data_IF_813811370997
#
_entry.id   IF_813811370997
#
_cell.length_a   1.000
_cell.length_b   1.000
_cell.length_c   1.000
_cell.angle_alpha   90.00
_cell.angle_beta   90.00
_cell.angle_gamma   90.00
#
_symmetry.space_group_name_H-M   'P 1'
#
loop_
_entity.id
_entity.type
_entity.pdbx_description
1 polymer ?
#
# COMPACT_ATOMS: atom_id res chain seq x y z
N UNK A 1 4.61 -6.96 -33.05
CA UNK A 1 5.16 -7.86 -33.81
C UNK A 1 5.39 -9.02 -32.64
N UNK A 2 5.21 -10.37 -33.40
CA UNK A 2 5.28 -11.42 -32.44
C UNK A 2 7.00 -11.17 -32.61
N UNK A 3 7.71 -11.38 -31.30
CA UNK A 3 9.54 -11.33 -31.24
C UNK A 3 9.41 -13.38 -31.07
N UNK A 4 10.22 -13.67 -32.05
CA UNK A 4 10.59 -15.16 -31.97
C UNK A 4 11.07 -15.49 -30.54
N UNK A 5 11.00 -16.95 -30.29
CA UNK A 5 11.65 -17.11 -29.10
C UNK A 5 13.30 -17.09 -29.40
N UNK A 6 13.73 -17.28 -30.48
CA UNK A 6 14.84 -16.90 -30.28
C UNK A 6 15.51 -15.75 -30.50
N UNK A 7 15.24 -15.12 -31.30
CA UNK A 7 15.23 -13.15 -30.99
C UNK A 7 15.09 -12.82 -29.83
N UNK A 8 14.12 -13.55 -28.59
CA UNK A 8 13.99 -12.79 -26.88
C UNK A 8 15.45 -13.44 -26.33
N UNK A 9 15.24 -14.58 -26.56
CA UNK A 9 16.75 -15.48 -26.12
C UNK A 9 18.01 -14.43 -26.15
N UNK A 10 18.09 -14.15 -27.83
CA UNK A 10 19.43 -13.39 -27.99
C UNK A 10 19.05 -11.44 -27.21
N UNK A 11 17.65 -11.07 -27.11
CA UNK A 11 17.76 -10.10 -26.15
C UNK A 11 17.90 -10.16 -25.28
N UNK A 12 17.97 -11.18 -24.50
CA UNK A 12 17.89 -11.54 -22.87
C UNK A 12 19.39 -11.26 -22.70
N UNK A 13 20.04 -12.05 -23.87
CA UNK A 13 21.12 -12.93 -23.74
C UNK A 13 22.65 -11.57 -24.33
N UNK A 14 22.09 -10.65 -25.27
CA UNK A 14 22.58 -9.31 -24.98
C UNK A 14 22.65 -8.00 -23.83
N UNK A 15 21.31 -8.35 -23.30
CA UNK A 15 21.28 -7.55 -22.05
C UNK A 15 21.54 -7.91 -21.05
N UNK A 16 22.13 -9.06 -21.43
CA UNK A 16 22.91 -10.08 -19.99
C UNK A 16 24.93 -9.36 -19.95
N UNK A 17 24.96 -8.63 -21.26
CA UNK A 17 26.03 -8.25 -21.45
C UNK A 17 25.70 -6.74 -21.54
N UNK A 18 25.07 -6.37 -20.82
CA UNK A 18 25.25 -4.77 -21.46
C UNK A 18 24.39 -4.26 -22.49
N UNK A 19 24.23 -5.00 -23.54
CA UNK A 19 23.78 -4.47 -24.43
C UNK A 19 21.94 -4.15 -24.75
N UNK A 20 21.82 -3.74 -25.69
CA UNK A 20 20.23 -3.40 -26.16
C UNK A 20 19.84 -3.24 -27.45
N UNK A 21 18.88 -3.97 -28.09
CA UNK A 21 19.13 -3.29 -29.69
C UNK A 21 17.74 -3.44 -29.95
N UNK A 22 16.83 -2.28 -30.00
CA UNK A 22 15.14 -2.54 -29.53
C UNK A 22 15.02 -1.48 -30.73
N UNK A 23 14.03 -1.69 -31.70
CA UNK A 23 13.07 -0.99 -32.98
C UNK A 23 14.55 -0.42 -33.96
N UNK A 24 16.03 -0.39 -34.09
CA UNK A 24 17.05 0.33 -34.81
C UNK A 24 17.80 0.77 -33.74
N UNK A 25 17.40 1.27 -32.59
CA UNK A 25 18.44 1.78 -31.73
C UNK A 25 19.33 0.56 -30.39
N UNK A 26 20.30 0.77 -31.00
CA UNK A 26 21.55 0.31 -30.10
C UNK A 26 21.94 0.56 -28.82
N UNK A 27 21.73 0.43 -27.66
CA UNK A 27 22.35 0.88 -26.41
C UNK A 27 23.56 -0.18 -25.85
N UNK A 28 24.18 0.44 -25.14
CA UNK A 28 25.40 -0.03 -24.66
C UNK A 28 25.79 0.20 -23.13
N UNK A 29 25.53 -0.49 -21.81
CA UNK A 29 25.75 0.04 -20.73
C UNK A 29 27.36 0.50 -21.16
N UNK A 30 27.56 1.35 -20.21
CA UNK A 30 29.37 1.68 -19.88
C UNK A 30 29.70 0.74 -18.87
N UNK A 31 30.66 0.15 -18.94
CA UNK A 31 31.76 -0.78 -17.96
C UNK A 31 31.09 -2.14 -17.85
N UNK A 32 31.24 -3.29 -18.22
CA UNK A 32 30.81 -4.30 -17.94
C UNK A 32 29.39 -4.70 -16.86
N UNK A 33 28.36 -4.38 -17.02
CA UNK A 33 27.39 -4.09 -16.16
C UNK A 33 27.06 -5.46 -14.89
N UNK A 34 27.18 -5.83 -13.66
CA UNK A 34 27.05 -6.53 -13.04
C UNK A 34 25.22 -7.10 -13.23
N UNK A 35 24.76 -8.69 -13.53
CA UNK A 35 23.59 -8.67 -13.43
C UNK A 35 22.67 -9.25 -12.25
N UNK A 36 22.13 -9.02 -11.94
CA UNK A 36 20.95 -9.07 -10.71
C UNK A 36 19.86 -9.63 -11.20
N UNK A 37 19.51 -10.69 -10.74
CA UNK A 37 18.37 -11.37 -11.00
C UNK A 37 17.46 -11.48 -9.68
N UNK A 38 16.10 -10.82 -9.65
CA UNK A 38 15.76 -10.85 -8.29
C UNK A 38 13.61 -10.69 -8.73
N UNK A 39 12.94 -11.16 -7.60
CA UNK A 39 11.71 -10.69 -7.71
C UNK A 39 12.07 -9.42 -7.05
N UNK A 40 10.99 -8.61 -7.42
CA UNK A 40 11.27 -7.15 -6.78
C UNK A 40 10.38 -7.34 -5.51
N UNK A 41 8.90 -8.46 -5.60
CA UNK A 41 8.18 -8.73 -4.55
C UNK A 41 8.87 -8.97 -2.91
N UNK A 42 8.88 -8.18 -2.27
CA UNK A 42 9.13 -8.41 -0.68
C UNK A 42 9.00 -10.26 -0.76
N UNK A 43 9.55 -11.15 0.26
CA UNK A 43 9.23 -12.28 0.62
C UNK A 43 7.73 -12.14 1.81
N UNK A 44 7.53 -11.30 2.17
CA UNK A 44 6.74 -10.83 3.02
C UNK A 44 5.25 -10.87 2.22
N UNK A 45 4.91 -10.39 0.98
CA UNK A 45 3.68 -9.89 0.22
C UNK A 45 3.78 -10.81 -1.40
N UNK A 46 3.41 -11.86 -1.09
CA UNK A 46 3.91 -12.44 -2.76
C UNK A 46 2.78 -12.83 -3.38
N UNK A 47 2.01 -11.62 -3.54
CA UNK A 47 0.46 -11.74 -4.37
C UNK A 47 1.39 -11.29 -5.50
N UNK A 48 2.00 -11.17 -5.93
CA UNK A 48 2.93 -11.35 -7.99
C UNK A 48 3.73 -11.33 -7.88
N UNK A 49 4.30 -12.32 -9.17
CA UNK A 49 5.75 -12.78 -8.70
C UNK A 49 5.90 -12.40 -10.43
N UNK A 50 6.72 -11.21 -10.58
CA UNK A 50 7.03 -11.19 -12.24
C UNK A 50 8.85 -11.52 -12.13
N UNK A 51 9.45 -12.07 -12.98
CA UNK A 51 11.09 -12.36 -13.19
C UNK A 51 11.16 -11.16 -13.42
N UNK A 52 12.07 -10.07 -12.98
CA UNK A 52 13.24 -9.13 -13.11
C UNK A 52 14.12 -9.78 -13.54
N UNK A 53 14.66 -9.36 -14.40
CA UNK A 53 16.10 -9.12 -15.01
C UNK A 53 16.82 -7.56 -14.91
N UNK A 54 17.60 -7.39 -14.01
CA UNK A 54 18.62 -6.12 -13.90
C UNK A 54 19.89 -6.27 -14.49
N UNK A 55 19.94 -5.48 -15.24
CA UNK A 55 21.89 -5.22 -15.91
C UNK A 55 21.79 -3.50 -15.13
N UNK A 56 22.99 -3.45 -14.02
CA UNK A 56 23.53 -2.41 -13.48
C UNK A 56 25.17 -2.24 -13.85
N UNK A 57 25.12 -0.96 -14.07
CA UNK A 57 26.59 -0.39 -14.38
C UNK A 57 27.05 -0.98 -12.74
N UNK A 58 28.17 -0.95 -12.49
CA UNK A 58 29.45 -0.44 -11.44
C UNK A 58 29.54 0.79 -11.22
N UNK A 59 29.40 1.67 -12.04
CA UNK A 59 29.47 2.70 -12.05
C UNK A 59 28.16 3.68 -11.95
N UNK A 60 28.79 4.10 -10.55
CA UNK A 60 27.49 4.85 -10.11
C UNK A 60 27.71 6.45 -11.53
N UNK A 61 26.99 6.81 -12.38
CA UNK A 61 27.25 7.72 -13.03
C UNK A 61 26.43 8.71 -12.72
N UNK A 62 27.30 9.67 -12.30
CA UNK A 62 26.66 11.13 -12.50
C UNK A 62 25.96 11.33 -13.80
N UNK A 63 24.79 11.64 -14.05
CA UNK A 63 24.45 11.93 -15.45
C UNK A 63 25.15 12.06 -16.39
N UNK A 64 25.71 11.56 -17.23
CA UNK A 64 27.34 12.11 -17.79
C UNK A 64 27.20 13.39 -17.82
N UNK A 65 28.28 13.95 -18.21
CA UNK A 65 28.58 15.38 -18.86
C UNK A 65 28.31 15.71 -19.98
N UNK A 66 27.50 14.17 -20.90
CA UNK A 66 27.43 14.51 -21.95
C UNK A 66 25.58 15.13 -22.39
N UNK A 67 24.87 14.70 -20.89
CA UNK A 67 23.66 15.45 -21.17
C UNK A 67 23.77 17.30 -20.65
N UNK A 68 23.38 17.92 -21.36
CA UNK A 68 23.43 19.22 -21.25
C UNK A 68 22.09 19.81 -20.61
N UNK A 69 22.24 19.29 -19.52
CA UNK A 69 20.85 20.43 -19.18
C UNK A 69 20.59 21.51 -18.73
N UNK A 70 21.07 22.48 -19.54
CA UNK A 70 20.96 23.81 -19.67
C UNK A 70 20.56 24.15 -21.14
N UNK A 71 20.86 23.56 -22.22
CA UNK A 71 20.10 23.14 -23.57
C UNK A 71 19.06 22.54 -23.40
N UNK A 72 18.82 21.27 -22.68
CA UNK A 72 17.54 20.36 -22.61
C UNK A 72 16.40 21.45 -21.67
N UNK A 73 16.66 21.71 -20.68
CA UNK A 73 15.90 22.77 -19.84
C UNK A 73 15.68 24.11 -20.81
N UNK A 74 16.51 24.75 -21.49
CA UNK A 74 16.15 25.87 -22.65
C UNK A 74 15.11 25.19 -23.53
N UNK A 75 15.42 23.94 -24.03
CA UNK A 75 13.94 23.13 -24.90
C UNK A 75 13.30 23.08 -24.51
N UNK A 76 12.71 22.28 -23.18
CA UNK A 76 11.48 22.20 -21.75
C UNK A 76 11.10 23.50 -22.12
N UNK A 77 11.48 24.65 -21.71
CA UNK A 77 10.79 25.82 -21.17
C UNK A 77 10.64 26.62 -22.70
N UNK A 78 10.88 26.18 -23.70
CA UNK A 78 10.62 26.79 -24.95
C UNK A 78 9.67 25.92 -26.15
N UNK A 79 8.63 25.02 -25.31
CA UNK A 79 7.92 24.33 -26.22
C UNK A 79 6.52 24.97 -25.98
N UNK A 80 5.70 24.42 -26.40
CA UNK A 80 4.02 24.80 -26.68
C UNK A 80 3.49 24.43 -25.25
N UNK A 81 3.96 23.55 -24.30
CA UNK A 81 3.51 23.11 -23.24
C UNK A 81 4.91 23.50 -22.72
N UNK A 82 5.47 24.58 -21.60
CA UNK A 82 6.78 24.61 -20.94
C UNK A 82 6.95 23.60 -20.33
N UNK A 83 7.68 23.74 -19.30
CA UNK A 83 8.19 22.42 -18.25
C UNK A 83 9.48 23.47 -18.13
N UNK A 84 9.18 23.71 -16.81
CA UNK A 84 10.52 24.42 -15.78
C UNK A 84 11.72 23.61 -15.70
N UNK A 85 11.80 22.35 -16.31
CA UNK A 85 13.16 21.66 -16.59
C UNK A 85 12.78 20.42 -16.53
N UNK A 86 13.56 19.53 -16.38
CA UNK A 86 13.77 17.81 -16.68
C UNK A 86 12.84 17.32 -15.36
N UNK A 87 13.11 18.24 -14.64
CA UNK A 87 12.80 18.11 -13.16
C UNK A 87 11.20 17.81 -12.98
N UNK A 88 10.55 19.04 -13.33
CA UNK A 88 9.10 19.43 -13.72
C UNK A 88 8.25 18.38 -14.49
N UNK A 89 8.97 18.15 -15.41
CA UNK A 89 8.99 16.77 -16.35
C UNK A 89 8.52 15.53 -15.78
N UNK A 90 9.17 15.29 -14.92
CA UNK A 90 9.40 14.07 -14.43
C UNK A 90 8.70 13.73 -13.32
N UNK A 91 8.43 14.54 -12.60
CA UNK A 91 7.33 14.83 -11.41
C UNK A 91 6.08 15.01 -12.45
N UNK A 92 5.61 15.60 -13.50
CA UNK A 92 4.68 15.54 -14.21
C UNK A 92 4.36 13.78 -14.32
N UNK A 93 5.25 12.89 -14.54
CA UNK A 93 4.85 11.35 -15.14
C UNK A 93 4.96 10.46 -13.96
N UNK A 94 5.80 11.12 -12.99
CA UNK A 94 5.43 10.74 -11.48
C UNK A 94 6.50 10.13 -11.16
N UNK A 95 8.06 10.59 -12.04
CA UNK A 95 9.48 10.04 -12.07
C UNK A 95 9.73 10.56 -10.59
N UNK A 96 10.10 9.95 -9.13
CA UNK A 96 11.15 10.73 -8.74
C UNK A 96 12.18 11.59 -8.94
N UNK A 97 12.16 12.85 -9.15
CA UNK A 97 13.48 13.57 -9.21
C UNK A 97 14.56 13.75 -8.22
N UNK A 98 15.39 12.82 -7.84
CA UNK A 98 16.20 12.87 -6.60
C UNK A 98 17.53 13.65 -7.03
N UNK A 99 17.72 14.91 -7.18
CA UNK A 99 18.83 15.40 -8.08
C UNK A 99 20.35 15.07 -6.95
N UNK A 100 20.69 14.68 -7.89
CA UNK A 100 21.94 13.86 -7.28
C UNK A 100 22.35 12.48 -6.97
N UNK A 101 21.53 11.81 -7.04
CA UNK A 101 21.25 10.26 -6.81
C UNK A 101 22.28 9.98 -8.13
N UNK A 102 23.29 9.30 -8.16
CA UNK A 102 23.61 8.59 -9.41
C UNK A 102 23.19 7.65 -9.57
N UNK A 103 22.07 7.76 -10.69
CA UNK A 103 21.43 6.66 -11.16
C UNK A 103 22.41 5.47 -11.95
N UNK A 104 22.58 4.46 -11.31
CA UNK A 104 23.40 3.42 -12.16
C UNK A 104 22.46 3.04 -14.09
N UNK A 105 23.25 3.41 -14.73
CA UNK A 105 22.55 2.87 -15.46
C UNK A 105 21.79 1.63 -15.56
N UNK A 106 20.82 1.18 -15.89
CA UNK A 106 20.06 0.20 -16.00
C UNK A 106 19.03 -0.20 -16.93
N UNK A 107 19.63 -1.66 -17.57
CA UNK A 107 18.60 -1.81 -18.48
C UNK A 107 17.91 -2.92 -17.20
N UNK A 108 16.40 -2.61 -17.22
CA UNK A 108 15.66 -3.74 -16.49
C UNK A 108 14.80 -4.50 -17.55
N UNK A 109 14.37 -5.83 -17.43
CA UNK A 109 13.70 -6.79 -18.35
C UNK A 109 12.86 -7.62 -17.25
N UNK A 110 11.16 -7.53 -17.60
CA UNK A 110 10.41 -7.72 -16.73
C UNK A 110 9.00 -8.77 -17.54
N UNK A 111 9.58 -10.26 -17.18
CA UNK A 111 8.91 -11.46 -17.79
C UNK A 111 7.58 -11.84 -17.46
N UNK A 112 6.41 -11.12 -18.16
CA UNK A 112 5.45 -11.12 -17.46
C UNK A 112 4.55 -12.92 -17.53
N UNK A 113 4.06 -13.11 -17.24
CA UNK A 113 3.51 -14.52 -17.30
C UNK A 113 2.54 -14.91 -18.46
N UNK A 114 2.85 -16.32 -19.30
CA UNK A 114 2.35 -16.44 -20.58
C UNK A 114 0.47 -16.54 -20.23
N UNK A 115 0.09 -16.61 -18.85
CA UNK A 115 -1.28 -16.54 -18.55
C UNK A 115 -1.27 -16.20 -17.23
N UNK A 116 -2.43 -15.20 -17.14
CA UNK A 116 -2.67 -14.29 -15.36
C UNK A 116 -4.28 -14.19 -16.04
N UNK A 117 -4.59 -13.83 -14.08
CA UNK A 117 -6.21 -13.33 -14.18
C UNK A 117 -6.42 -12.16 -14.46
N UNK A 118 -7.34 -11.65 -15.05
CA UNK A 118 -8.00 -10.18 -15.43
C UNK A 118 -8.60 -9.68 -14.63
N UNK A 119 -7.86 -8.90 -13.47
CA UNK A 119 -8.78 -8.40 -12.45
C UNK A 119 -9.60 -7.40 -12.02
N UNK A 120 -10.13 -6.80 -13.02
CA UNK A 120 -11.10 -5.55 -13.11
C UNK A 120 -12.76 -6.67 -13.60
N UNK A 121 -12.47 -7.67 -14.53
CA UNK A 121 -13.21 -8.87 -14.95
C UNK A 121 -13.88 -10.21 -13.98
N UNK A 122 -13.14 -9.92 -12.37
CA UNK A 122 -13.39 -11.01 -11.75
C UNK A 122 -14.17 -10.40 -10.68
N UNK A 123 -15.02 -10.72 -10.22
CA UNK A 123 -16.32 -10.65 -9.50
C UNK A 123 -16.40 -12.15 -8.26
N UNK A 124 -16.66 -11.90 -6.96
CA UNK A 124 -17.75 -12.45 -5.95
C UNK A 124 -19.06 -11.62 -5.78
N UNK A 125 -19.99 -12.49 -6.07
CA UNK A 125 -20.89 -12.14 -5.73
C UNK A 125 -22.42 -12.71 -4.93
N UNK A 126 -22.45 -12.89 -3.61
CA UNK A 126 -23.68 -13.58 -3.65
C UNK A 126 -23.59 -15.22 -3.57
N UNK A 127 -21.94 -15.53 -3.14
CA UNK A 127 -21.29 -16.82 -3.07
C UNK A 127 -20.93 -17.08 -4.67
N UNK A 128 -21.40 -16.47 -5.90
CA UNK A 128 -21.29 -16.18 -7.40
C UNK A 128 -19.52 -15.94 -7.64
N UNK A 129 -18.97 -16.89 -8.17
CA UNK A 129 -17.50 -16.82 -8.67
C UNK A 129 -16.98 -16.37 -10.26
N UNK A 130 -16.94 -15.12 -10.33
CA UNK A 130 -16.62 -15.10 -12.15
C UNK A 130 -15.07 -14.52 -12.16
N UNK A 131 -14.85 -15.63 -12.61
CA UNK A 131 -13.18 -15.58 -12.82
C UNK A 131 -12.70 -15.21 -14.41
N UNK A 132 -12.18 -14.59 -14.65
CA UNK A 132 -11.37 -13.95 -16.33
C UNK A 132 -10.06 -14.31 -16.41
N UNK A 133 -9.41 -14.86 -17.32
CA UNK A 133 -8.18 -15.52 -17.83
C UNK A 133 -7.63 -14.99 -18.72
N UNK A 134 -6.57 -14.14 -19.11
CA UNK A 134 -5.89 -14.55 -20.40
C UNK A 134 -4.31 -14.88 -20.73
N UNK A 135 -4.96 -15.86 -21.91
CA UNK A 135 -3.38 -16.33 -22.03
C UNK A 135 -3.01 -16.20 -23.40
N UNK A 136 -1.42 -16.43 -24.06
CA UNK A 136 -1.62 -16.70 -25.08
C UNK A 136 -1.42 -17.97 -26.03
N UNK A 137 -2.26 -17.43 -27.29
CA UNK A 137 -2.03 -18.44 -28.22
C UNK A 137 -2.10 -19.67 -28.29
N UNK A 138 -0.18 -19.44 -27.95
CA UNK A 138 0.49 -20.82 -28.00
C UNK A 138 1.14 -20.88 -26.83
N UNK A 139 0.48 -20.76 -25.48
CA UNK A 139 0.59 -20.92 -24.43
C UNK A 139 -0.63 -22.12 -24.32
N UNK A 140 0.03 -23.13 -23.45
CA UNK A 140 -0.95 -24.88 -23.38
C UNK A 140 -2.18 -24.61 -22.09
N UNK A 141 -2.88 -24.95 -22.40
CA UNK A 141 -4.08 -24.52 -20.81
C UNK A 141 -3.64 -25.67 -19.73
N UNK A 142 -3.06 -26.38 -20.15
CA UNK A 142 -2.86 -27.45 -19.01
C UNK A 142 -1.54 -27.02 -17.98
N UNK A 143 -0.39 -26.04 -18.74
CA UNK A 143 0.38 -25.58 -17.85
C UNK A 143 -0.21 -24.36 -16.79
N UNK A 144 -1.39 -23.94 -17.42
CA UNK A 144 -2.16 -23.19 -15.55
C UNK A 144 -2.78 -24.22 -14.95
N UNK A 145 -2.60 -23.20 -13.87
CA UNK A 145 -3.42 -24.27 -12.18
C UNK A 145 -3.86 -23.17 -11.69
N UNK A 146 -5.09 -22.99 -10.91
CA UNK A 146 -5.78 -22.04 -10.68
C UNK A 146 -6.17 -22.64 -9.41
N UNK A 147 -5.48 -22.81 -7.82
CA UNK A 147 -6.13 -23.10 -7.01
C UNK A 147 -7.00 -21.66 -5.95
N UNK A 148 -7.87 -22.23 -5.77
CA UNK A 148 -9.30 -21.53 -4.75
C UNK A 148 -9.02 -21.79 -3.52
N UNK A 149 -9.26 -20.97 -2.96
CA UNK A 149 -9.60 -21.23 -1.33
C UNK A 149 -10.42 -20.41 -0.87
N UNK A 150 -11.73 -20.53 -0.27
CA UNK A 150 -12.70 -20.00 0.31
C UNK A 150 -12.77 -19.47 1.88
N UNK A 151 -12.89 -18.14 2.59
CA UNK A 151 -13.28 -17.80 3.70
C UNK A 151 -14.31 -17.28 3.83
N UNK A 152 -15.16 -17.29 5.23
CA UNK A 152 -14.08 -17.24 6.38
C UNK A 152 -13.30 -18.74 6.92
N UNK A 153 -14.09 -19.57 6.61
CA UNK A 153 -13.90 -21.25 7.36
C UNK A 153 -12.94 -22.01 6.41
N UNK A 154 -11.19 -21.62 5.87
CA UNK A 154 -10.94 -22.61 5.07
C UNK A 154 -10.56 -23.74 5.48
N UNK A 155 -11.51 -24.49 5.47
CA UNK A 155 -11.16 -26.05 5.49
C UNK A 155 -10.33 -26.68 4.52
N UNK A 156 -10.16 -27.57 3.90
CA UNK A 156 -9.27 -28.48 3.44
C UNK A 156 -10.81 -28.99 2.13
N UNK A 157 -11.92 -28.90 2.54
CA UNK A 157 -13.55 -28.73 1.86
C UNK A 157 -13.27 -27.69 1.13
N UNK A 158 -13.27 -26.68 1.22
CA UNK A 158 -13.23 -25.61 0.79
C UNK A 158 -12.01 -24.44 -0.19
N UNK A 159 -10.89 -26.35 -0.44
CA UNK A 159 -10.20 -25.89 -1.72
C UNK A 159 -10.16 -26.67 -2.56
N UNK A 160 -10.31 -25.93 -3.69
CA UNK A 160 -10.12 -26.28 -4.54
C UNK A 160 -9.34 -26.22 -6.15
N UNK A 161 -8.98 -26.90 -6.66
CA UNK A 161 -8.28 -26.56 -7.99
C UNK A 161 -9.09 -26.89 -9.39
N UNK A 162 -9.52 -25.39 -9.66
CA UNK A 162 -10.17 -25.09 -10.94
C UNK A 162 -9.68 -24.51 -12.33
N UNK A 163 -8.66 -25.07 -12.41
CA UNK A 163 -7.86 -24.43 -14.14
C UNK A 163 -8.34 -25.38 -14.87
N UNK A 164 -9.03 -26.77 -14.29
CA UNK A 164 -9.74 -27.35 -15.70
C UNK A 164 -11.13 -27.43 -16.12
N UNK A 165 -11.50 -26.00 -15.17
CA UNK A 165 -12.72 -25.40 -15.49
C UNK A 165 -12.86 -24.38 -16.37
N UNK A 166 -12.00 -24.34 -16.96
CA UNK A 166 -11.42 -22.74 -17.53
C UNK A 166 -12.28 -23.08 -19.12
N UNK A 167 -13.07 -22.28 -19.32
CA UNK A 167 -13.80 -22.29 -20.85
C UNK A 167 -13.31 -21.21 -21.41
N UNK A 168 -12.65 -22.02 -22.42
CA UNK A 168 -11.13 -21.12 -23.50
C UNK A 168 -12.19 -20.23 -24.60
N UNK A 169 -12.16 -19.35 -25.32
CA UNK A 169 -12.59 -18.55 -26.31
C UNK A 169 -11.43 -17.48 -26.88
N UNK A 170 -11.77 -17.39 -28.28
CA UNK A 170 -10.73 -16.23 -29.05
C UNK A 170 -11.49 -15.11 -27.78
N UNK A 171 -10.06 -14.81 -27.79
CA UNK A 171 -10.14 -12.88 -27.43
C UNK A 171 -9.89 -11.91 -28.53
N UNK A 172 -10.65 -10.59 -27.98
CA UNK A 172 -10.87 -9.80 -29.02
C UNK A 172 -8.88 -8.96 -29.14
N UNK A 173 -8.53 -9.59 -28.63
CA UNK A 173 -6.77 -9.13 -28.61
C UNK A 173 -5.70 -10.17 -29.34
N UNK A 174 -5.51 -9.91 -30.54
CA UNK A 174 -4.94 -10.88 -31.23
C UNK A 174 -3.85 -11.40 -30.20
N UNK A 175 -2.83 -12.78 -31.01
CA UNK A 175 -2.58 -13.40 -30.16
C UNK A 175 -3.06 -14.09 -28.50
N UNK A 176 -3.65 -13.66 -28.23
CA UNK A 176 -3.97 -14.06 -27.14
C UNK A 176 -5.58 -14.58 -27.36
N UNK A 177 -5.49 -15.82 -26.04
CA UNK A 177 -7.16 -16.36 -25.73
C UNK A 177 -7.46 -15.92 -24.28
N UNK A 178 -8.79 -16.30 -24.16
CA UNK A 178 -9.45 -15.71 -22.86
C UNK A 178 -10.09 -16.68 -21.83
N UNK A 179 -10.12 -16.77 -21.38
CA UNK A 179 -11.17 -18.33 -20.24
C UNK A 179 -11.96 -17.47 -19.34
N UNK A 180 -13.03 -18.08 -19.06
CA UNK A 180 -13.94 -18.21 -18.01
C UNK A 180 -14.11 -18.85 -16.77
N UNK A 181 -13.93 -18.46 -16.23
CA UNK A 181 -15.12 -19.49 -14.93
C UNK A 181 -16.13 -18.91 -13.92
N UNK A 182 -17.07 -19.44 -14.20
CA UNK A 182 -18.24 -19.07 -13.19
C UNK A 182 -18.63 -20.42 -12.85
N UNK A 183 -18.60 -19.91 -10.89
CA UNK A 183 -19.27 -21.24 -10.26
C UNK A 183 -19.69 -21.03 -8.84
N UNK A 184 -20.70 -21.15 -8.44
CA UNK A 184 -21.16 -21.40 -7.03
C UNK A 184 -20.09 -21.70 -5.45
N UNK A 185 -20.14 -20.75 -4.98
CA UNK A 185 -19.17 -21.23 -3.86
C UNK A 185 -19.80 -21.69 -2.74
N UNK A 186 -19.34 -22.06 -1.71
CA UNK A 186 -20.23 -22.36 -0.45
C UNK A 186 -20.24 -20.81 0.47
N UNK A 187 -21.12 -20.95 1.41
CA UNK A 187 -21.39 -19.76 2.37
C UNK A 187 -20.04 -18.86 2.67
N UNK A 188 -19.15 -17.86 1.32
CA UNK A 188 -17.88 -17.57 1.90
C UNK A 188 -17.91 -15.98 1.30
N UNK A 189 -17.54 -14.90 2.14
CA UNK A 189 -17.21 -13.87 2.01
C UNK A 189 -16.04 -13.36 0.84
N UNK A 190 -14.87 -14.23 1.05
CA UNK A 190 -13.82 -13.95 0.41
C UNK A 190 -13.58 -15.59 -0.70
N UNK A 191 -13.16 -15.19 -1.70
CA UNK A 191 -12.12 -16.05 -2.32
C UNK A 191 -10.87 -15.78 -2.80
N UNK A 192 -9.92 -16.40 -2.48
CA UNK A 192 -8.54 -16.47 -2.53
C UNK A 192 -8.18 -17.24 -3.64
N UNK A 193 -7.46 -16.78 -4.95
CA UNK A 193 -6.78 -17.28 -6.25
C UNK A 193 -5.62 -17.28 -5.95
N UNK A 194 -5.00 -18.25 -6.83
CA UNK A 194 -3.58 -18.65 -6.80
C UNK A 194 -3.31 -19.39 -8.28
N UNK A 195 -2.85 -18.39 -8.99
CA UNK A 195 -3.03 -18.67 -10.61
C UNK A 195 -1.05 -19.08 -10.79
N UNK A 196 -0.97 -20.18 -11.06
CA UNK A 196 0.22 -20.81 -10.98
C UNK A 196 0.43 -21.51 -12.55
N UNK A 197 1.72 -21.33 -13.04
CA UNK A 197 2.15 -21.53 -14.49
C UNK A 197 3.44 -22.20 -14.10
N UNK A 198 3.21 -23.90 -15.07
CA UNK A 198 4.10 -24.96 -14.46
C UNK A 198 4.85 -25.04 -13.57
N UNK A 199 3.70 -24.62 -12.27
CA UNK A 199 4.44 -24.93 -10.79
C UNK A 199 4.72 -24.21 -10.39
N UNK A 200 4.96 -22.77 -11.01
CA UNK A 200 5.29 -21.18 -9.88
C UNK A 200 3.58 -20.33 -9.90
N UNK A 201 3.98 -20.04 -8.92
CA UNK A 201 2.57 -19.16 -8.30
C UNK A 201 3.13 -17.27 -9.35
N UNK A 202 1.96 -17.65 -10.33
CA UNK A 202 2.35 -16.04 -10.97
C UNK A 202 1.51 -15.49 -10.47
N UNK A 203 0.54 -15.05 -9.91
CA UNK A 203 -0.36 -14.65 -9.58
C UNK A 203 -0.85 -15.04 -7.65
N UNK A 204 -1.39 -14.24 -7.02
CA UNK A 204 -2.45 -14.78 -6.08
C UNK A 204 -2.81 -12.96 -6.05
N UNK A 205 -3.98 -13.59 -5.69
CA UNK A 205 -5.67 -12.78 -5.15
C UNK A 205 -6.76 -12.92 -4.26
N UNK A 206 -7.24 -11.82 -3.93
CA UNK A 206 -8.46 -11.73 -2.59
C UNK A 206 -10.06 -11.25 -3.80
N UNK A 207 -10.70 -11.98 -4.06
CA UNK A 207 -11.97 -11.24 -4.90
C UNK A 207 -13.22 -11.39 -3.63
N UNK A 208 -13.61 -10.30 -3.39
CA UNK A 208 -14.72 -10.24 -2.14
C UNK A 208 -16.01 -10.52 -2.44
N UNK A 209 -17.05 -10.49 -1.62
CA UNK A 209 -18.05 -10.23 -1.97
C UNK A 209 -18.81 -8.97 -1.25
N UNK A 210 -18.78 -7.98 -2.26
CA UNK A 210 -19.21 -6.67 -1.51
C UNK A 210 -20.25 -6.90 -0.30
N UNK A 211 -21.64 -8.11 -0.29
CA UNK A 211 -22.07 -8.27 -0.06
C UNK A 211 -22.47 -8.66 1.52
N UNK A 212 -21.18 -9.12 1.94
CA UNK A 212 -20.75 -9.71 3.34
C UNK A 212 -19.48 -9.03 3.67
N UNK A 213 -19.52 -8.94 5.19
CA UNK A 213 -18.16 -8.53 5.72
C UNK A 213 -17.57 -9.17 6.48
N UNK A 214 -16.50 -9.30 6.66
CA UNK A 214 -15.54 -10.16 7.46
C UNK A 214 -15.02 -10.12 8.76
N UNK A 215 -15.35 -8.62 8.73
CA UNK A 215 -15.28 -7.67 10.37
C UNK A 215 -17.03 -7.80 10.96
N UNK A 216 -17.25 -8.33 11.78
CA UNK A 216 -17.74 -8.45 12.45
C UNK A 216 -18.50 -7.32 13.05
N UNK A 217 -17.43 -6.44 13.65
CA UNK A 217 -17.56 -5.06 14.03
C UNK A 217 -18.55 -3.98 13.06
N UNK A 218 -18.64 -4.30 11.92
CA UNK A 218 -18.57 -3.14 10.81
C UNK A 218 -19.94 -3.76 10.41
N UNK A 219 -20.08 -5.32 10.27
CA UNK A 219 -21.52 -5.96 10.09
C UNK A 219 -22.39 -5.16 11.63
N UNK A 220 -22.08 -5.25 12.66
CA UNK A 220 -23.04 -4.87 13.31
C UNK A 220 -23.38 -3.59 13.31
N UNK A 221 -22.29 -2.84 13.09
CA UNK A 221 -22.25 -1.17 12.93
C UNK A 221 -23.31 -0.83 11.60
N UNK A 222 -23.07 -1.57 10.72
CA UNK A 222 -24.18 -1.44 9.27
C UNK A 222 -25.15 -2.03 9.56
N UNK A 223 -25.81 -2.70 10.16
CA UNK A 223 -27.01 -2.83 10.91
C UNK A 223 -27.75 -1.62 11.46
N UNK A 224 -26.79 -0.81 12.37
CA UNK A 224 -27.47 0.81 12.44
C UNK A 224 -27.47 1.70 11.52
N UNK A 225 -26.25 1.62 10.68
CA UNK A 225 -25.81 2.88 9.99
C UNK A 225 -25.26 1.75 8.34
N UNK A 226 -26.20 1.59 7.62
CA UNK A 226 -25.77 0.45 6.25
C UNK A 226 -25.05 0.90 5.16
N UNK A 227 -24.84 2.25 4.80
CA UNK A 227 -24.51 3.33 4.23
C UNK A 227 -22.94 4.12 4.43
N UNK A 228 -22.85 3.77 5.86
CA UNK A 228 -21.70 4.86 6.86
C UNK A 228 -22.20 6.02 6.94
N UNK A 229 -22.98 6.57 6.71
CA UNK A 229 -23.97 7.57 6.03
C UNK A 229 -23.59 8.74 7.34
N UNK A 230 -24.05 8.28 8.61
CA UNK A 230 -23.78 9.06 9.99
C UNK A 230 -22.23 9.09 10.42
N UNK A 231 -21.42 7.82 10.09
CA UNK A 231 -20.16 7.89 10.30
C UNK A 231 -19.45 9.12 9.29
N UNK A 232 -19.71 8.70 8.19
CA UNK A 232 -18.80 9.57 7.18
C UNK A 232 -19.07 11.11 7.68
N UNK A 233 -20.53 11.59 8.39
CA UNK A 233 -20.32 13.07 8.62
C UNK A 233 -19.53 12.86 9.40
N UNK A 234 -19.83 12.12 10.70
CA UNK A 234 -19.21 12.72 11.91
C UNK A 234 -17.36 12.95 12.01
N UNK A 235 -16.88 11.95 10.28
CA UNK A 235 -15.29 11.93 10.40
C UNK A 235 -15.30 13.26 9.56
N UNK A 236 -15.77 13.51 8.63
CA UNK A 236 -15.57 13.99 7.18
C UNK A 236 -16.39 15.05 7.16
N UNK A 237 -17.41 15.74 8.25
CA UNK A 237 -17.93 16.87 8.12
C UNK A 237 -18.73 17.43 9.19
N UNK A 238 -17.75 17.08 10.81
CA UNK A 238 -18.58 16.99 11.88
C UNK A 238 -18.91 18.54 11.82
N UNK A 239 -20.04 18.93 12.34
CA UNK A 239 -20.33 20.45 12.63
C UNK A 239 -19.96 19.99 13.95
N UNK A 240 -19.38 19.98 15.20
CA UNK A 240 -19.02 19.96 16.01
C UNK A 240 -17.51 19.32 16.29
N UNK A 241 -16.48 19.63 17.45
CA UNK A 241 -15.54 19.01 17.70
C UNK A 241 -16.38 16.98 18.64
N UNK A 242 -17.40 16.83 19.37
CA UNK A 242 -18.11 16.38 19.84
C UNK A 242 -18.03 15.09 18.97
N UNK A 243 -18.87 15.39 17.55
CA UNK A 243 -19.26 14.90 16.51
C UNK A 243 -18.02 13.93 15.91
N UNK A 244 -16.48 14.55 15.81
CA UNK A 244 -15.56 13.91 15.14
C UNK A 244 -14.96 12.97 16.36
N UNK A 245 -15.08 13.33 17.61
CA UNK A 245 -14.81 12.47 18.37
C UNK A 245 -15.56 11.55 18.76
N UNK A 246 -16.89 11.19 18.72
CA UNK A 246 -17.50 10.02 18.65
C UNK A 246 -17.38 9.28 17.28
N UNK A 247 -17.10 10.10 16.23
CA UNK A 247 -17.13 8.97 14.62
C UNK A 247 -15.51 8.84 15.13
N UNK A 248 -14.79 9.05 15.46
CA UNK A 248 -13.35 8.99 15.39
C UNK A 248 -13.24 7.91 16.49
N UNK A 249 -13.86 7.56 17.82
CA UNK A 249 -13.62 6.30 18.68
C UNK A 249 -14.69 5.03 17.61
N UNK A 250 -16.23 5.55 16.92
CA UNK A 250 -16.58 4.59 16.61
C UNK A 250 -15.55 3.97 15.23
N UNK A 251 -14.60 4.90 14.61
CA UNK A 251 -13.95 4.24 13.64
C UNK A 251 -12.31 3.19 14.46
N UNK A 252 -11.92 3.64 15.34
CA UNK A 252 -11.00 3.18 16.31
C UNK A 252 -11.55 1.51 17.04
N UNK A 253 -13.14 1.69 16.76
CA UNK A 253 -13.81 0.57 17.44
C UNK A 253 -13.71 -0.60 15.99
N UNK A 254 -14.42 0.13 14.88
CA UNK A 254 -14.38 -0.72 13.67
C UNK A 254 -13.21 -1.39 13.26
N UNK A 255 -11.99 -0.35 13.36
CA UNK A 255 -10.70 -1.27 13.31
C UNK A 255 -9.86 -1.97 13.72
N UNK A 256 -10.21 -2.51 15.13
CA UNK A 256 -10.33 -3.75 16.10
C UNK A 256 -9.46 -3.20 17.45
N UNK A 257 -9.68 -1.57 17.35
CA UNK A 257 -9.74 -1.26 18.95
C UNK A 257 -10.40 -1.18 20.32
N UNK A 258 -10.35 -1.47 21.48
CA UNK A 258 -11.52 -1.19 22.57
C UNK A 258 -11.57 -0.10 22.50
N UNK A 259 -12.38 1.22 22.11
CA UNK A 259 -12.58 2.12 22.43
C UNK A 259 -13.22 3.10 23.32
N UNK A 260 -13.16 4.15 23.83
CA UNK A 260 -14.27 4.64 25.07
C UNK A 260 -14.26 6.22 24.69
N UNK A 261 -15.39 6.84 24.33
CA UNK A 261 -14.92 8.37 24.57
C UNK A 261 -15.72 8.56 26.00
N UNK A 262 -14.87 8.80 26.68
CA UNK A 262 -15.29 8.79 28.31
C UNK A 262 -15.55 10.48 28.88
N UNK A 263 -16.96 10.45 29.64
CA UNK A 263 -17.33 11.59 29.92
C UNK A 263 -16.58 12.35 30.83
N UNK A 264 -16.28 13.64 30.36
CA UNK A 264 -15.93 14.94 31.26
C UNK A 264 -14.82 15.70 30.05
N UNK A 265 -15.12 16.94 30.72
CA UNK A 265 -14.35 17.92 30.28
C UNK A 265 -13.04 17.95 30.26
N UNK A 266 -12.62 17.18 31.25
CA UNK A 266 -10.77 16.75 31.67
C UNK A 266 -10.66 15.48 31.46
N UNK A 267 -11.09 15.08 30.35
CA UNK A 267 -10.69 13.62 29.92
C UNK A 267 -9.94 13.66 28.27
N UNK A 268 -9.52 12.53 28.09
CA UNK A 268 -8.93 12.61 26.78
C UNK A 268 -10.04 12.23 25.60
N UNK A 269 -10.15 12.59 24.73
CA UNK A 269 -11.13 12.88 23.31
C UNK A 269 -11.90 11.16 23.83
N UNK A 270 -10.82 10.08 23.29
CA UNK A 270 -10.89 9.08 22.68
C UNK A 270 -9.85 8.31 23.85
N UNK A 271 -10.22 6.78 24.40
CA UNK A 271 -9.14 6.26 25.38
C UNK A 271 -9.43 4.96 23.66
N UNK A 272 -8.16 4.41 23.72
CA UNK A 272 -8.30 2.97 22.86
C UNK A 272 -7.39 2.34 23.06
N UNK A 273 -7.90 1.05 23.33
CA UNK A 273 -6.78 -0.18 23.73
C UNK A 273 -6.71 -1.03 22.40
N UNK A 274 -5.63 -1.51 21.96
CA UNK A 274 -5.17 -2.50 21.48
C UNK A 274 -5.96 -4.27 21.78
N UNK A 275 -5.71 -5.02 20.83
CA UNK A 275 -6.50 -6.37 21.07
C UNK A 275 -5.00 -7.10 21.98
N UNK A 276 -3.71 -6.69 22.33
CA UNK A 276 -2.23 -6.60 22.59
C UNK A 276 -2.33 -6.19 24.07
N UNK A 277 -3.32 -5.00 24.31
CA UNK A 277 -3.25 -4.04 25.69
C UNK A 277 -2.45 -2.89 25.47
N UNK A 278 -2.00 -2.46 24.27
CA UNK A 278 -1.65 -1.28 24.24
C UNK A 278 -2.31 -0.17 24.34
N UNK A 279 -2.33 1.02 24.93
CA UNK A 279 -3.32 2.04 25.10
C UNK A 279 -2.64 3.48 23.89
N UNK A 280 -3.96 3.90 23.38
CA UNK A 280 -3.77 5.11 23.47
C UNK A 280 -4.74 6.31 23.73
N UNK A 281 -4.06 7.51 24.04
CA UNK A 281 -4.94 8.21 24.67
C UNK A 281 -5.09 9.21 22.94
N UNK A 282 -6.17 9.74 22.74
CA UNK A 282 -6.38 10.66 21.39
C UNK A 282 -6.71 12.03 21.68
N UNK A 283 -6.71 13.10 21.47
CA UNK A 283 -7.19 14.29 20.73
C UNK A 283 -7.75 14.23 20.28
N UNK A 284 -8.90 14.95 19.68
CA UNK A 284 -9.25 15.19 18.50
C UNK A 284 -9.62 16.57 18.25
N UNK A 285 -9.00 17.10 16.92
CA UNK A 285 -9.41 19.29 16.38
C UNK A 285 -9.89 18.89 15.26
N UNK A 286 -10.24 19.81 15.03
CA UNK A 286 -10.75 20.04 13.38
C UNK A 286 -10.23 21.49 12.74
N UNK A 287 -9.44 22.18 13.83
CA UNK A 287 -8.42 23.34 13.85
C UNK A 287 -7.38 23.34 14.28
N UNK A 288 -6.28 23.95 13.49
CA UNK A 288 -5.09 23.79 13.17
C UNK A 288 -4.85 25.08 14.36
N UNK A 289 -5.30 25.75 14.77
CA UNK A 289 -5.09 27.19 15.86
C UNK A 289 -5.35 26.18 17.03
N UNK A 290 -6.02 25.31 17.47
CA UNK A 290 -5.58 24.80 18.70
C UNK A 290 -5.10 23.33 19.31
N UNK A 291 -4.03 23.08 17.74
CA UNK A 291 -3.51 22.09 18.33
C UNK A 291 -2.48 22.39 19.52
N UNK A 292 -1.63 23.35 19.94
CA UNK A 292 -0.22 23.29 20.88
C UNK A 292 -1.12 23.22 22.23
N UNK A 293 -1.89 23.84 22.80
CA UNK A 293 -2.97 23.85 23.60
C UNK A 293 -3.59 22.78 23.97
N UNK A 294 -3.90 21.31 22.89
CA UNK A 294 -4.67 20.10 22.48
C UNK A 294 -3.48 19.52 23.29
N UNK A 295 -1.89 19.78 22.57
CA UNK A 295 -1.03 19.07 22.55
C UNK A 295 -0.54 18.94 24.13
N UNK A 296 -0.47 20.16 24.78
CA UNK A 296 0.00 20.11 26.20
C UNK A 296 -1.06 19.25 27.20
N UNK A 297 -2.28 19.09 26.87
CA UNK A 297 -3.13 18.78 27.55
C UNK A 297 -3.17 17.05 27.71
N UNK A 298 -2.94 17.00 26.17
CA UNK A 298 -2.42 14.99 26.05
C UNK A 298 -1.79 14.91 26.65
N UNK A 299 -0.26 15.36 26.45
CA UNK A 299 1.11 15.18 27.19
C UNK A 299 0.52 15.02 29.00
N UNK A 300 0.34 16.19 29.07
CA UNK A 300 -0.15 15.87 30.63
C UNK A 300 -0.71 15.04 31.36
N UNK A 301 -2.19 14.63 30.27
CA UNK A 301 -2.90 13.51 30.61
C UNK A 301 -2.07 11.96 30.88
N UNK A 302 -1.59 11.70 29.38
CA UNK A 302 -0.51 10.71 28.94
C UNK A 302 0.49 10.30 30.57
N UNK A 303 1.07 11.47 30.64
CA UNK A 303 2.35 11.40 32.27
C UNK A 303 1.56 11.85 32.96
N UNK A 304 0.46 11.65 33.48
CA UNK A 304 -0.26 11.63 34.93
C UNK A 304 -0.76 9.99 34.64
N UNK A 305 -1.68 9.70 33.89
CA UNK A 305 -1.73 8.17 33.44
C UNK A 305 -0.09 7.23 34.19
N UNK A 306 0.21 7.26 33.57
CA UNK A 306 1.84 6.69 33.50
C UNK A 306 2.22 6.75 35.10
N UNK A 307 2.23 8.20 35.79
CA UNK A 307 2.49 7.97 36.62
C UNK A 307 1.47 7.42 37.92
N UNK A 308 0.07 7.08 37.86
CA UNK A 308 -1.16 6.39 38.65
C UNK A 308 -0.75 4.90 38.28
N UNK A 309 -0.56 4.61 37.07
CA UNK A 309 0.13 3.10 36.67
C UNK A 309 1.59 2.49 37.70
N UNK A 310 2.23 3.16 37.32
CA UNK A 310 3.18 2.84 38.26
C UNK A 310 3.15 2.91 39.44
N UNK A 311 2.44 3.56 40.28
CA UNK A 311 2.02 3.80 41.50
C UNK A 311 1.21 2.23 42.11
N UNK A 312 0.59 1.81 40.96
CA UNK A 312 -0.09 0.64 41.01
C UNK A 312 0.58 -0.46 40.58
N UNK A 313 2.03 -0.50 40.19
CA UNK A 313 2.83 -1.79 39.55
C UNK A 313 2.06 -1.82 38.45
N UNK A 314 1.48 -1.45 37.12
CA UNK A 314 1.49 -1.51 36.20
C UNK A 314 2.22 -0.85 35.55
N UNK A 315 2.92 -0.93 34.80
CA UNK A 315 3.68 -0.64 33.32
C UNK A 315 3.26 -0.88 32.13
N UNK A 316 2.49 -0.60 31.30
CA UNK A 316 2.11 -0.20 30.08
C UNK A 316 2.39 0.91 29.38
N UNK A 317 2.67 0.97 27.95
CA UNK A 317 3.18 1.88 27.45
C UNK A 317 2.16 2.54 26.82
N UNK A 318 1.63 3.95 27.01
CA UNK A 318 0.92 4.79 26.71
C UNK A 318 1.18 5.63 25.44
N UNK A 319 0.67 5.47 24.11
CA UNK A 319 0.73 6.59 22.83
C UNK A 319 -0.34 8.00 23.40
N UNK A 320 0.41 9.19 23.07
CA UNK A 320 -0.65 10.45 22.91
C UNK A 320 -0.30 10.45 21.22
N UNK A 321 -2.13 10.17 20.83
CA UNK A 321 -2.47 10.78 19.52
C UNK A 321 -3.17 11.96 19.30
N UNK A 322 -2.49 12.91 18.32
CA UNK A 322 -3.50 13.81 17.76
C UNK A 322 -4.03 13.50 16.76
N UNK A 323 -5.50 13.55 16.69
CA UNK A 323 -6.36 13.27 15.53
C UNK A 323 -6.43 14.76 14.94
N UNK A 324 -6.42 15.02 13.64
CA UNK A 324 -6.81 16.21 13.12
C UNK A 324 -7.73 15.86 11.97
N UNK A 325 -8.61 16.36 11.61
CA UNK A 325 -9.70 16.73 10.19
C UNK A 325 -9.36 17.08 9.47
N UNK A 326 -7.81 17.74 9.07
CA UNK A 326 -7.33 18.18 8.21
C UNK A 326 -6.25 17.38 7.57
N UNK A 327 -5.93 17.80 6.08
CA UNK A 327 -5.31 17.25 5.26
C UNK A 327 -3.70 17.67 5.82
N UNK A 328 -2.62 16.61 6.04
CA UNK A 328 -1.66 16.72 6.36
C UNK A 328 -0.38 17.69 6.12
N UNK A 329 -0.63 18.34 4.47
CA UNK A 329 -0.25 19.96 4.33
C UNK A 329 -0.39 20.75 5.11
N UNK A 330 -1.79 20.54 5.68
CA UNK A 330 -2.20 22.00 6.76
C UNK A 330 -1.22 21.85 7.76
N UNK A 331 -0.99 21.18 8.34
CA UNK A 331 -0.40 21.03 9.62
C UNK A 331 1.35 20.52 9.91
N UNK A 332 2.10 21.11 8.65
CA UNK A 332 3.39 20.73 8.35
C UNK A 332 4.75 21.52 9.47
N UNK A 333 3.67 22.96 9.57
CA UNK A 333 4.72 23.80 10.83
C UNK A 333 4.60 23.53 12.22
N UNK A 334 3.72 22.28 12.26
CA UNK A 334 3.56 21.35 13.74
C UNK A 334 4.12 19.94 13.79
N UNK A 335 4.48 19.36 13.21
CA UNK A 335 5.29 18.44 12.79
C UNK A 335 6.76 18.20 13.88
N UNK A 336 7.36 19.12 13.90
CA UNK A 336 8.15 19.27 14.51
C UNK A 336 8.67 19.52 16.61
N UNK A 337 7.36 20.04 16.64
CA UNK A 337 6.24 20.38 17.83
C UNK A 337 5.82 19.24 18.15
N UNK A 338 5.27 18.38 17.42
CA UNK A 338 4.25 16.76 17.87
C UNK A 338 5.49 15.76 17.94
N UNK A 339 6.21 15.81 17.49
CA UNK A 339 7.80 14.77 17.14
C UNK A 339 8.13 15.18 18.93
N UNK A 340 8.92 16.91 18.98
CA UNK A 340 9.22 16.98 20.16
C UNK A 340 8.58 16.53 21.80
N UNK A 341 7.49 16.43 21.52
CA UNK A 341 6.51 16.10 22.36
C UNK A 341 5.90 14.67 22.74
N UNK A 342 6.64 13.87 21.88
CA UNK A 342 6.32 12.67 21.68
C UNK A 342 4.49 12.11 21.13
N UNK A 343 4.11 12.57 20.29
CA UNK A 343 2.64 12.49 20.16
C UNK A 343 2.66 12.11 18.38
N UNK A 344 1.62 11.17 18.34
CA UNK A 344 1.56 10.60 16.96
C UNK A 344 0.36 11.65 16.07
N UNK A 345 0.60 12.20 15.29
CA UNK A 345 -0.04 12.51 14.32
C UNK A 345 -1.22 11.65 13.00
N UNK A 346 -2.93 11.78 13.82
CA UNK A 346 -3.36 10.85 12.52
C UNK A 346 -3.95 12.29 12.10
N UNK A 347 -4.27 12.10 10.34
CA UNK A 347 -4.24 13.29 9.89
C UNK A 347 -5.84 12.43 9.11
N UNK A 348 -6.41 13.97 8.04
CA UNK A 348 -7.92 13.25 7.19
C UNK A 348 -7.29 11.77 6.42
N UNK A 349 -6.20 11.90 5.24
CA UNK A 349 -5.84 10.82 4.85
C UNK A 349 -5.63 9.75 5.83
N UNK A 350 -5.04 9.70 6.69
CA UNK A 350 -5.17 8.71 7.72
C UNK A 350 -6.37 8.28 8.05
N UNK A 351 -7.60 8.57 8.07
CA UNK A 351 -8.88 8.58 8.58
C UNK A 351 -9.35 7.60 7.05
N UNK A 352 -9.19 8.11 5.91
CA UNK A 352 -9.82 7.69 4.51
C UNK A 352 -9.34 6.45 4.93
N UNK A 353 -7.53 6.04 4.84
CA UNK A 353 -6.81 4.81 4.64
C UNK A 353 -7.83 3.89 5.99
N UNK A 354 -8.36 4.25 7.22
CA UNK A 354 -9.02 3.50 8.26
C UNK A 354 -10.23 3.21 7.15
N UNK A 355 -11.11 4.15 6.97
CA UNK A 355 -12.50 3.62 6.24
C UNK A 355 -12.11 3.14 5.30
N UNK A 356 -11.30 3.11 4.31
CA UNK A 356 -11.13 1.79 3.10
C UNK A 356 -10.18 0.71 3.56
N UNK A 357 -9.68 0.59 4.88
CA UNK A 357 -9.57 -0.68 5.52
C UNK A 357 -10.89 -1.33 6.24
N UNK A 358 -11.88 -0.99 6.32
CA UNK A 358 -13.29 -1.24 7.46
C UNK A 358 -13.24 -2.68 7.01
N UNK A 359 -13.32 -3.08 5.80
CA UNK A 359 -13.35 -4.70 5.56
C UNK A 359 -12.47 -5.45 6.38
N UNK A 360 -10.86 -5.41 5.47
CA UNK A 360 -9.41 -5.96 6.73
C UNK A 360 -8.82 -4.93 7.37
N UNK A 361 -9.79 -4.63 8.57
CA UNK A 361 -9.04 -4.00 9.30
C UNK A 361 -7.14 -4.46 9.83
N UNK A 362 -6.56 -3.25 9.92
CA UNK A 362 -5.00 -3.59 9.88
C UNK A 362 -4.87 -4.12 11.11
N UNK A 363 -3.88 -5.05 11.63
CA UNK A 363 -3.02 -5.16 12.99
C UNK A 363 -3.08 -3.69 13.72
N UNK A 364 -3.83 -3.51 14.32
CA UNK A 364 -3.51 -2.49 15.65
C UNK A 364 -2.47 -2.21 16.31
N UNK A 365 -2.17 -3.46 16.65
CA UNK A 365 -1.03 -3.87 17.73
C UNK A 365 0.34 -3.46 16.79
N UNK A 366 0.01 -3.52 15.14
CA UNK A 366 1.46 -3.27 14.38
C UNK A 366 1.39 -1.95 14.03
N UNK A 367 0.36 -1.36 13.82
CA UNK A 367 -0.25 -0.03 13.34
C UNK A 367 0.66 0.93 14.71
N UNK A 368 0.05 0.42 16.10
CA UNK A 368 0.69 1.11 16.97
C UNK A 368 2.32 1.41 16.94
N UNK A 369 3.10 -0.10 16.49
CA UNK A 369 4.66 0.22 16.66
C UNK A 369 4.83 1.07 15.39
N UNK A 370 4.10 0.69 14.73
CA UNK A 370 4.97 1.75 13.52
C UNK A 370 4.34 3.22 13.80
N UNK A 371 3.51 3.79 14.56
CA UNK A 371 3.11 5.19 14.69
C UNK A 371 4.26 5.77 15.63
N UNK A 372 4.46 5.03 16.97
CA UNK A 372 5.54 4.60 17.75
C UNK A 372 6.70 5.09 17.31
N UNK A 373 7.38 4.19 16.30
CA UNK A 373 9.02 4.16 15.59
C UNK A 373 8.74 5.04 15.46
N UNK A 374 8.16 5.83 14.28
CA UNK A 374 7.97 7.18 13.51
C UNK A 374 8.12 8.41 14.65
N UNK A 375 7.35 8.05 15.93
CA UNK A 375 7.45 9.16 16.82
C UNK A 375 8.80 9.10 17.21
N UNK A 376 9.36 8.01 17.64
CA UNK A 376 10.75 7.85 18.27
C UNK A 376 12.26 8.13 17.06
N UNK A 377 11.57 7.94 16.00
CA UNK A 377 13.05 7.90 15.15
C UNK A 377 12.90 9.07 14.11
N UNK A 378 12.37 9.71 14.97
CA UNK A 378 12.77 11.48 14.53
C UNK A 378 13.33 11.93 15.75
N UNK A 379 13.95 11.22 16.49
CA UNK A 379 14.64 12.39 17.76
C UNK A 379 16.19 12.02 17.45
N UNK A 380 16.59 11.34 16.73
CA UNK A 380 18.27 10.72 15.93
C UNK A 380 18.53 12.11 15.38
N UNK A 381 19.55 12.50 16.79
CA UNK A 381 20.59 13.87 16.08
C UNK A 381 21.49 12.58 15.29
N UNK A 382 21.85 13.71 14.33
CA UNK A 382 23.19 13.61 13.62
C UNK A 382 24.05 13.92 14.75
N UNK A 383 24.55 12.48 14.59
CA UNK A 383 26.46 12.17 15.36
C UNK A 383 27.23 13.86 15.03
N UNK A 384 27.36 14.81 15.58
CA UNK A 384 28.46 15.75 14.71
C UNK A 384 29.69 15.24 15.46
N UNK A 385 30.56 14.63 14.72
CA UNK A 385 31.96 14.19 14.20
C UNK A 385 32.76 15.08 14.66
N UNK A 386 32.95 16.03 16.41
CA UNK A 386 34.03 16.53 16.78
C UNK A 386 34.93 15.20 17.46
N UNK A 387 35.30 14.73 17.05
CA UNK A 387 37.03 14.25 17.56
C UNK A 387 37.95 15.15 17.76
N UNK A 388 38.25 15.20 19.03
CA UNK A 388 39.63 15.85 19.14
C UNK A 388 40.65 15.01 18.48
#
# INVERSE_FOLDING_TARGET
>A
MPIDTAELVELVNEARQGRMKIAGFAMTLPDGGNVYTYSPVPPSEPDFCVAQLEVRTNSTLMLSHQFDYALTNAELRSNVIPFDGVADLLSLFGFGFTGHMPVQPMISIQLHPPADIIFSDCSLEKNHLKLRVLKRDTFKPEQLSIGLRQFPNPTTARRKQIGAEILWEAAELQGFESGSIEMDLDDCATAQLMASVDGFTVRRMVVLDPHKSLNPRLTDYRYLDPNLTQLNKYLFSPKDARQLEVGTAALLHLIGGTSLNPPGSDTPDVIVETPKKKLALVECTTKVENIREKVGKLVGRRDGLIAVENKYGVNREVMAILLVNQPATSIVDEQEFLSQHQVALLTLEDIHAMMGSLEYPPDLDKLYLEKLGAMRGAQLPLFDGHAK
#
